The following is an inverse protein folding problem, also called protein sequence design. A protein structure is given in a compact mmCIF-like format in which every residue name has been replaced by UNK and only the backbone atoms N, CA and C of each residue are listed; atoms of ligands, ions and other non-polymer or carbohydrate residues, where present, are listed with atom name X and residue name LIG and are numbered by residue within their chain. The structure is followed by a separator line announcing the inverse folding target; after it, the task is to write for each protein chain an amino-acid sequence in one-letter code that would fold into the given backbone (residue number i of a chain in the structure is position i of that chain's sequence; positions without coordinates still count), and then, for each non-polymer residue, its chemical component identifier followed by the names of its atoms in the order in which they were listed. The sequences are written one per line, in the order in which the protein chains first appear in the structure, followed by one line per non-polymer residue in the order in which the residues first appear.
data_IF_578369202790
#
_entry.id   IF_578369202790
#
_cell.length_a   1.000
_cell.length_b   1.000
_cell.length_c   1.000
_cell.angle_alpha   90.00
_cell.angle_beta   90.00
_cell.angle_gamma   90.00
#
_symmetry.space_group_name_H-M   'P 1'
#
loop_
_entity.id
_entity.type
_entity.pdbx_description
1 polymer ?
#
# COMPACT_ATOMS: atom_id res chain seq x y z
N UNK A 1 5.88 -0.42 37.32
CA UNK A 1 6.26 0.80 37.34
C UNK A 1 5.97 0.85 36.04
N UNK A 2 6.11 2.09 35.34
CA UNK A 2 6.16 2.27 34.01
C UNK A 2 7.03 3.22 33.68
N UNK A 3 7.80 2.65 33.00
CA UNK A 3 8.97 3.35 32.58
C UNK A 3 8.99 4.08 31.12
N UNK A 4 8.67 5.45 31.26
CA UNK A 4 8.38 6.15 30.07
C UNK A 4 9.86 6.40 29.68
N UNK A 5 10.53 5.74 28.61
CA UNK A 5 11.60 5.87 27.70
C UNK A 5 11.46 7.62 27.05
N UNK A 6 12.56 8.89 27.55
CA UNK A 6 11.70 9.93 26.76
C UNK A 6 13.04 9.62 25.55
N UNK A 7 12.36 9.45 24.38
CA UNK A 7 13.07 9.39 22.98
C UNK A 7 13.56 10.88 22.31
N UNK A 8 13.02 11.57 23.27
CA UNK A 8 13.83 13.02 22.89
C UNK A 8 15.49 12.85 23.29
N UNK A 9 15.64 12.19 24.63
CA UNK A 9 17.53 11.50 24.60
C UNK A 9 18.45 11.26 23.33
N UNK A 10 17.48 11.04 22.08
CA UNK A 10 18.20 10.55 21.52
C UNK A 10 18.38 11.38 19.90
N UNK A 11 17.86 12.64 20.08
CA UNK A 11 17.50 13.46 18.48
C UNK A 11 18.54 14.35 18.90
N UNK A 12 19.75 14.87 18.24
CA UNK A 12 19.96 16.12 18.21
C UNK A 12 19.58 17.14 18.63
N UNK A 13 19.79 17.13 19.30
CA UNK A 13 19.00 18.60 20.03
C UNK A 13 19.43 20.02 20.25
N UNK A 14 18.65 20.44 19.19
CA UNK A 14 18.76 22.33 19.21
C UNK A 14 17.61 22.76 19.75
N UNK A 15 16.28 22.25 19.93
CA UNK A 15 14.96 22.39 20.15
C UNK A 15 14.58 22.22 21.54
N UNK A 16 14.37 22.39 22.89
CA UNK A 16 14.18 21.78 24.20
C UNK A 16 12.52 22.25 23.74
N UNK A 17 12.26 22.88 23.72
CA UNK A 17 10.97 23.06 23.61
C UNK A 17 10.29 22.95 23.05
N UNK A 18 8.57 21.91 23.19
CA UNK A 18 7.56 22.02 22.76
C UNK A 18 7.49 22.65 21.82
N UNK A 19 6.91 22.17 20.45
CA UNK A 19 6.33 23.43 19.09
C UNK A 19 5.11 23.79 19.55
N UNK A 20 4.89 25.16 19.62
CA UNK A 20 3.75 26.02 19.87
C UNK A 20 2.46 25.16 19.06
N UNK A 21 1.13 25.53 19.59
CA UNK A 21 0.16 25.04 18.85
C UNK A 21 -0.64 25.33 17.72
N UNK A 22 0.19 27.11 17.86
CA UNK A 22 0.18 27.70 16.57
C UNK A 22 1.10 26.76 15.43
N UNK A 23 2.49 26.42 15.67
CA UNK A 23 3.33 25.90 14.73
C UNK A 23 2.81 24.62 14.30
N UNK A 24 2.22 23.67 15.12
CA UNK A 24 2.35 22.43 15.01
C UNK A 24 0.95 22.35 14.34
N UNK A 25 -0.23 23.35 14.05
CA UNK A 25 -1.44 23.52 13.04
C UNK A 25 -0.81 24.34 11.95
N UNK A 26 0.28 25.06 12.02
CA UNK A 26 0.69 25.50 10.55
C UNK A 26 1.49 24.39 9.81
N UNK A 27 2.10 23.73 10.40
CA UNK A 27 2.48 22.30 10.11
C UNK A 27 1.77 21.01 9.86
N UNK A 28 0.84 20.67 9.63
CA UNK A 28 -0.30 20.06 9.83
C UNK A 28 -0.84 20.70 8.50
N UNK A 29 -1.37 22.57 8.22
CA UNK A 29 -1.74 22.50 7.00
C UNK A 29 -0.97 22.62 5.68
N UNK A 30 0.01 22.49 6.11
CA UNK A 30 1.43 22.42 5.49
C UNK A 30 1.36 20.92 4.55
N UNK A 31 0.86 20.25 5.35
CA UNK A 31 0.79 18.88 4.79
C UNK A 31 1.50 17.66 5.50
N UNK A 32 2.76 18.61 6.60
CA UNK A 32 3.49 17.69 7.22
C UNK A 32 2.81 17.24 8.31
N UNK A 33 2.38 15.76 8.07
CA UNK A 33 1.29 14.99 9.11
C UNK A 33 2.69 14.05 9.82
N UNK A 34 2.25 13.28 10.90
CA UNK A 34 3.25 12.24 11.39
C UNK A 34 2.85 10.98 11.53
N UNK A 35 3.06 10.11 10.44
CA UNK A 35 2.34 8.99 9.70
C UNK A 35 3.69 7.79 9.88
N UNK A 36 3.50 6.57 10.95
CA UNK A 36 4.03 5.86 10.93
C UNK A 36 3.44 4.57 9.46
N UNK A 37 4.92 4.66 8.77
CA UNK A 37 4.89 3.79 8.10
C UNK A 37 4.66 1.98 8.64
N UNK A 38 5.45 1.75 9.14
CA UNK A 38 5.33 0.45 10.25
C UNK A 38 4.29 0.11 10.65
N UNK A 39 3.09 1.25 11.22
CA UNK A 39 1.80 0.79 11.68
C UNK A 39 1.24 0.44 10.76
N UNK A 40 1.52 1.08 9.61
CA UNK A 40 0.32 1.07 8.12
C UNK A 40 0.29 0.32 7.93
N UNK A 41 1.45 -0.89 7.46
CA UNK A 41 2.03 -1.76 7.03
C UNK A 41 1.80 -3.15 7.69
N UNK A 42 2.24 -3.24 9.10
CA UNK A 42 1.55 -4.11 10.12
C UNK A 42 -0.09 -4.22 10.24
N UNK A 43 -0.98 -3.65 9.90
CA UNK A 43 -2.59 -3.78 10.05
C UNK A 43 -2.81 -4.10 8.41
N UNK A 44 -1.99 -3.72 7.86
CA UNK A 44 -2.57 -4.35 5.97
C UNK A 44 -2.17 -5.66 6.24
N UNK A 45 -1.26 -6.23 6.71
CA UNK A 45 -0.59 -7.53 6.82
C UNK A 45 -1.37 -8.27 7.80
N UNK A 46 -2.05 -7.49 8.87
CA UNK A 46 -3.12 -8.42 9.94
C UNK A 46 -4.18 -8.83 9.06
N UNK A 47 -4.79 -7.45 8.68
CA UNK A 47 -5.89 -7.67 7.93
C UNK A 47 -6.22 -8.49 6.14
N UNK A 48 -4.91 -8.26 5.77
CA UNK A 48 -4.79 -9.66 4.69
C UNK A 48 -4.74 -11.15 5.15
N UNK A 49 -4.30 -11.51 6.32
CA UNK A 49 -4.11 -12.91 6.74
C UNK A 49 -5.74 -13.23 7.43
N UNK A 50 -6.29 -11.79 7.84
CA UNK A 50 -7.66 -12.52 8.64
C UNK A 50 -8.84 -12.52 7.41
N UNK A 51 -8.29 -11.52 6.08
CA UNK A 51 -8.71 -11.68 4.46
C UNK A 51 -8.51 -13.03 4.49
N UNK A 52 -7.55 -13.67 4.07
CA UNK A 52 -7.33 -14.86 3.47
C UNK A 52 -8.20 -15.68 4.74
N UNK A 53 -8.55 -16.17 5.63
CA UNK A 53 -9.40 -17.13 6.42
C UNK A 53 -10.84 -17.11 5.79
N UNK A 54 -11.23 -15.66 5.23
CA UNK A 54 -12.47 -15.56 4.78
C UNK A 54 -12.85 -15.88 2.89
N UNK A 55 -11.57 -15.17 2.81
CA UNK A 55 -11.78 -15.69 1.11
C UNK A 55 -11.00 -16.23 0.60
N UNK A 56 -9.88 -17.06 1.13
CA UNK A 56 -9.02 -17.98 0.78
C UNK A 56 -9.93 -19.17 0.12
N UNK A 57 -11.14 -19.60 0.28
CA UNK A 57 -11.66 -20.54 -0.62
C UNK A 57 -12.21 -20.33 -1.66
N UNK A 58 -12.56 -18.78 -1.84
CA UNK A 58 -12.95 -18.51 -3.25
C UNK A 58 -12.19 -18.55 -4.23
N UNK A 59 -10.43 -17.93 -3.22
CA UNK A 59 -9.23 -17.74 -4.35
C UNK A 59 -8.78 -19.43 -4.93
N UNK A 60 -9.17 -20.25 -4.21
CA UNK A 60 -8.81 -21.76 -4.46
C UNK A 60 -9.49 -21.85 -5.31
N UNK A 61 -10.90 -21.92 -5.50
CA UNK A 61 -11.73 -22.05 -6.50
C UNK A 61 -11.76 -21.79 -8.02
N UNK A 62 -11.23 -20.29 -7.74
CA UNK A 62 -11.27 -19.91 -9.00
C UNK A 62 -9.69 -20.19 -9.16
N UNK A 63 -8.70 -20.25 -9.06
CA UNK A 63 -7.50 -21.59 -9.57
C UNK A 63 -7.35 -22.51 -8.84
N UNK A 64 -8.21 -23.70 -9.23
CA UNK A 64 -8.35 -24.80 -9.37
C UNK A 64 -9.19 -24.92 -10.87
N UNK A 65 -10.16 -23.48 -11.08
CA UNK A 65 -11.24 -23.58 -12.16
C UNK A 65 -10.36 -22.93 -13.23
N UNK A 66 -9.33 -22.17 -12.58
CA UNK A 66 -8.37 -21.98 -14.30
C UNK A 66 -7.51 -23.12 -14.15
N UNK A 67 -6.95 -23.89 -13.87
CA UNK A 67 -6.08 -24.90 -13.90
C UNK A 67 -6.92 -25.90 -14.79
N UNK A 68 -8.15 -26.06 -14.09
CA UNK A 68 -9.29 -27.02 -14.88
C UNK A 68 -9.96 -26.68 -16.32
N UNK A 69 -9.70 -25.40 -16.81
CA UNK A 69 -9.90 -24.94 -17.80
C UNK A 69 -8.67 -24.95 -18.43
N UNK A 70 -7.49 -24.51 -18.30
CA UNK A 70 -5.90 -24.45 -19.45
C UNK A 70 -6.31 -25.81 -19.38
N UNK A 71 -6.17 -27.16 -18.27
CA UNK A 71 -5.74 -28.56 -18.80
C UNK A 71 -6.91 -29.15 -19.76
N UNK A 72 -8.48 -28.98 -20.02
CA UNK A 72 -9.32 -29.36 -20.80
C UNK A 72 -9.15 -28.79 -22.31
N UNK A 73 -8.01 -27.26 -21.93
CA UNK A 73 -8.20 -26.75 -23.68
C UNK A 73 -7.06 -27.51 -24.14
N UNK A 74 -5.77 -28.23 -23.88
CA UNK A 74 -4.30 -28.77 -24.08
C UNK A 74 -5.02 -29.82 -25.24
N UNK A 75 -6.08 -30.59 -25.12
CA UNK A 75 -6.74 -31.53 -26.39
C UNK A 75 -6.91 -30.54 -27.47
N UNK A 76 -7.38 -29.26 -27.99
CA UNK A 76 -7.61 -28.93 -29.03
C UNK A 76 -6.80 -27.29 -29.09
N UNK A 77 -5.55 -27.87 -28.74
CA UNK A 77 -4.38 -26.57 -28.88
C UNK A 77 -4.64 -25.73 -30.27
N UNK A 78 -4.85 -26.23 -31.34
CA UNK A 78 -5.47 -25.30 -32.66
C UNK A 78 -6.79 -24.54 -32.59
N UNK A 79 -7.65 -25.15 -31.64
CA UNK A 79 -8.73 -23.98 -31.69
C UNK A 79 -8.29 -22.66 -30.68
N UNK A 80 -7.36 -22.72 -29.96
CA UNK A 80 -6.55 -21.58 -28.58
C UNK A 80 -5.88 -20.75 -29.95
N UNK A 81 -5.25 -21.40 -30.39
CA UNK A 81 -4.43 -20.22 -31.50
C UNK A 81 -4.78 -19.70 -32.71
N UNK A 82 -5.83 -20.35 -33.13
CA UNK A 82 -7.16 -19.85 -33.65
C UNK A 82 -7.01 -18.03 -33.54
N UNK A 83 -7.02 -17.30 -34.55
CA UNK A 83 -6.69 -15.56 -34.51
C UNK A 83 -7.93 -15.00 -33.19
N UNK A 84 -9.05 -15.53 -33.48
CA UNK A 84 -10.29 -15.00 -32.95
C UNK A 84 -10.22 -15.35 -31.22
N UNK A 85 -9.41 -16.38 -30.56
CA UNK A 85 -9.45 -17.01 -29.67
C UNK A 85 -8.45 -16.57 -28.77
N UNK A 86 -7.37 -16.21 -29.39
CA UNK A 86 -6.01 -15.33 -28.73
C UNK A 86 -6.28 -14.59 -27.66
N UNK A 87 -7.16 -13.21 -28.38
CA UNK A 87 -7.28 -12.08 -27.48
C UNK A 87 -8.94 -12.64 -26.28
N UNK A 88 -9.64 -13.43 -26.60
CA UNK A 88 -10.68 -13.94 -25.89
C UNK A 88 -10.18 -15.38 -24.56
N UNK A 89 -9.13 -15.51 -24.84
CA UNK A 89 -8.35 -16.32 -23.74
C UNK A 89 -7.07 -15.44 -23.12
N UNK A 90 -6.60 -14.06 -23.64
CA UNK A 90 -5.87 -13.42 -22.81
C UNK A 90 -7.08 -12.69 -21.68
N UNK A 91 -8.39 -12.01 -22.49
CA UNK A 91 -9.43 -11.62 -21.31
C UNK A 91 -9.91 -12.43 -20.13
N UNK A 92 -9.84 -13.41 -20.63
CA UNK A 92 -10.46 -14.63 -19.56
C UNK A 92 -9.03 -14.61 -18.42
N UNK A 93 -7.79 -15.01 -18.94
CA UNK A 93 -6.62 -15.27 -17.96
C UNK A 93 -6.91 -13.12 -17.52
N UNK A 94 -6.38 -12.29 -18.17
CA UNK A 94 -6.98 -10.91 -17.32
C UNK A 94 -7.77 -11.14 -16.02
N UNK A 95 -9.14 -11.31 -16.59
CA UNK A 95 -10.35 -11.57 -15.90
C UNK A 95 -9.98 -12.56 -14.58
N UNK A 96 -9.07 -13.91 -14.47
CA UNK A 96 -9.13 -14.78 -13.22
C UNK A 96 -7.74 -14.20 -12.39
N UNK A 97 -6.83 -13.19 -13.04
CA UNK A 97 -5.90 -12.58 -12.66
C UNK A 97 -6.73 -11.78 -11.39
N UNK A 98 -7.44 -10.82 -11.90
CA UNK A 98 -8.40 -9.89 -11.26
C UNK A 98 -9.45 -10.40 -9.90
N UNK A 99 -9.81 -11.67 -10.04
CA UNK A 99 -10.66 -11.98 -9.58
C UNK A 99 -10.18 -12.76 -7.97
N UNK A 100 -8.79 -13.34 -8.56
CA UNK A 100 -7.94 -13.71 -7.76
C UNK A 100 -7.44 -12.67 -6.59
N UNK A 101 -6.52 -11.77 -7.73
CA UNK A 101 -5.64 -10.95 -6.56
C UNK A 101 -6.68 -9.59 -6.40
N UNK A 102 -7.95 -9.30 -6.72
CA UNK A 102 -8.52 -7.99 -6.52
C UNK A 102 -8.93 -8.02 -4.90
N UNK A 103 -9.52 -9.14 -4.66
CA UNK A 103 -10.31 -9.56 -3.00
C UNK A 103 -9.18 -8.80 -2.35
N UNK A 104 -7.57 -9.80 -2.13
CA UNK A 104 -6.50 -8.89 -1.48
C UNK A 104 -6.10 -7.75 -1.51
N UNK A 105 -6.25 -7.56 -2.81
CA UNK A 105 -6.07 -5.82 -3.54
C UNK A 105 -6.75 -5.00 -2.38
N UNK A 106 -7.87 -5.17 -2.84
CA UNK A 106 -9.25 -4.35 -2.16
C UNK A 106 -9.17 -4.27 -0.53
N UNK A 107 -8.56 -5.37 0.26
CA UNK A 107 -8.70 -5.42 1.88
C UNK A 107 -7.45 -5.01 1.94
N UNK A 108 -6.54 -4.81 0.91
CA UNK A 108 -4.70 -3.97 1.48
C UNK A 108 -5.44 -2.29 1.25
N UNK A 109 -5.74 -1.93 0.35
CA UNK A 109 -6.04 -0.57 -0.04
C UNK A 109 -7.11 0.13 0.57
N UNK A 110 -8.50 -0.40 1.43
CA UNK A 110 -9.38 -0.14 2.23
C UNK A 110 -8.69 0.06 3.75
N UNK A 111 -7.97 -0.77 4.09
CA UNK A 111 -7.31 -0.91 4.88
C UNK A 111 -5.75 -0.13 5.32
N UNK A 112 -5.36 0.32 3.80
CA UNK A 112 -4.05 1.14 4.13
C UNK A 112 -5.24 3.28 4.32
N UNK A 113 -6.36 3.38 3.23
CA UNK A 113 -7.13 4.17 3.38
C UNK A 113 -7.53 4.71 5.28
N UNK A 114 -7.96 3.33 5.99
CA UNK A 114 -8.47 3.53 7.22
C UNK A 114 -6.98 4.06 8.22
N UNK A 115 -6.09 3.25 7.87
CA UNK A 115 -5.56 3.17 8.95
C UNK A 115 -4.15 4.37 8.52
N UNK A 116 -4.61 5.30 7.68
CA UNK A 116 -4.20 6.54 7.13
C UNK A 116 -4.71 7.41 7.35
N UNK A 117 -6.24 7.49 7.73
CA UNK A 117 -7.57 8.20 8.40
C UNK A 117 -7.18 8.22 9.89
N UNK A 118 -7.26 7.25 10.43
CA UNK A 118 -6.81 6.81 11.53
C UNK A 118 -5.37 7.45 12.34
N UNK A 119 -4.29 7.55 11.46
CA UNK A 119 -3.09 8.23 12.18
C UNK A 119 -3.36 9.88 11.91
N UNK A 120 -3.99 10.20 10.82
CA UNK A 120 -4.15 11.48 10.37
C UNK A 120 -5.30 12.30 10.59
N UNK A 121 -6.30 11.84 10.72
CA UNK A 121 -7.84 12.30 10.28
C UNK A 121 -7.81 12.57 9.14
N UNK A 122 -8.97 13.67 8.47
CA UNK A 122 -8.95 14.44 7.50
C UNK A 122 -8.11 15.31 7.73
N UNK A 123 -7.21 15.60 6.30
CA UNK A 123 -6.37 17.13 6.47
C UNK A 123 -6.40 17.07 4.33
N UNK A 124 -6.70 18.21 4.14
CA UNK A 124 -6.97 18.11 2.82
C UNK A 124 -5.79 19.40 2.65
N UNK A 125 -4.59 19.58 1.95
CA UNK A 125 -3.54 20.09 1.56
C UNK A 125 -2.80 20.08 -0.07
N UNK A 126 -3.07 21.23 -0.62
CA UNK A 126 -2.35 21.15 -1.85
C UNK A 126 -0.69 21.22 -2.14
N UNK A 127 -0.08 22.32 -0.97
CA UNK A 127 0.90 22.69 -0.79
C UNK A 127 2.36 21.32 -0.73
N UNK A 128 2.09 20.54 -0.42
CA UNK A 128 3.25 19.38 -0.76
C UNK A 128 3.20 19.06 -1.97
N UNK A 129 2.06 19.47 -3.03
CA UNK A 129 2.55 19.31 -4.56
C UNK A 129 2.92 19.92 -5.28
N UNK A 130 3.57 21.22 -4.61
CA UNK A 130 4.36 21.98 -5.39
C UNK A 130 5.86 21.09 -5.68
N UNK A 131 6.26 21.58 -6.46
CA UNK A 131 7.47 20.82 -7.31
C UNK A 131 8.93 21.73 -6.92
N UNK A 132 9.33 20.63 -5.42
CA UNK A 132 10.73 21.64 -5.18
C UNK A 132 11.77 20.50 -5.64
N UNK A 133 12.77 21.42 -6.26
CA UNK A 133 13.72 20.90 -7.29
C UNK A 133 14.33 20.23 -6.35
N UNK A 134 15.15 21.77 -5.08
CA UNK A 134 15.98 20.62 -4.30
C UNK A 134 15.44 19.58 -3.67
N UNK A 135 14.17 19.11 -3.56
CA UNK A 135 14.22 17.42 -3.16
C UNK A 135 14.55 16.37 -4.62
N UNK A 136 14.88 16.93 -5.29
CA UNK A 136 14.89 15.67 -6.31
C UNK A 136 16.63 15.81 -6.80
N UNK A 137 17.40 16.45 -5.80
CA UNK A 137 18.78 16.81 -6.12
C UNK A 137 19.69 15.41 -5.76
N UNK A 138 20.29 14.40 -6.41
CA UNK A 138 20.51 13.14 -6.56
C UNK A 138 21.64 13.17 -5.32
N UNK A 139 22.57 14.49 -5.17
CA UNK A 139 23.60 15.03 -4.66
C UNK A 139 23.14 15.15 -2.93
N UNK A 140 22.13 15.37 -2.85
CA UNK A 140 20.89 15.07 -1.62
C UNK A 140 20.69 14.07 -1.29
N UNK A 141 20.43 13.38 -2.09
CA UNK A 141 19.77 11.78 -2.01
C UNK A 141 20.94 11.08 -1.35
N UNK A 142 22.23 11.06 -1.89
CA UNK A 142 23.45 10.23 -1.42
C UNK A 142 23.83 10.56 -0.36
N UNK A 143 24.04 11.60 0.21
CA UNK A 143 24.11 12.54 1.28
C UNK A 143 23.21 11.82 2.38
N UNK A 144 21.94 11.95 2.43
CA UNK A 144 21.03 11.46 3.74
C UNK A 144 21.03 10.12 3.49
N UNK A 145 21.47 8.94 2.57
CA UNK A 145 21.67 7.65 2.50
C UNK A 145 22.81 7.49 3.74
N UNK A 146 23.69 7.93 3.46
CA UNK A 146 25.02 8.09 3.92
C UNK A 146 25.48 8.74 5.39
N UNK A 147 24.56 9.98 5.61
CA UNK A 147 24.65 10.67 7.08
C UNK A 147 23.74 9.88 8.00
#
# INVERSE_FOLDING_TARGET
MKYSINLQLFSDSEKTEKPTPKRRRDARKEGQVLQSREVTAAFILLANVLGFKLIGKYIVNYLLELIRKLYSSIENVDKLYAENNIINGFIKGVTYFFMITGPILAISFLTAIAISHLQIGFLFSTKPLNINLNRINPVDGFKRIFS
#
